data_IF_288150636985
#
_entry.id   IF_288150636985
#
_cell.length_a   1.000
_cell.length_b   1.000
_cell.length_c   1.000
_cell.angle_alpha   90.00
_cell.angle_beta   90.00
_cell.angle_gamma   90.00
#
_symmetry.space_group_name_H-M   'P 1'
#
loop_
_entity.id
_entity.type
_entity.pdbx_description
1 polymer ?
#
# COMPACT_ATOMS: atom_id res chain seq x y z
N UNK A 1 5.34 9.81 -19.02
CA UNK A 1 5.84 9.35 -18.33
C UNK A 1 5.78 9.45 -16.71
N UNK A 2 5.59 8.51 -16.12
CA UNK A 2 5.18 8.40 -14.86
C UNK A 2 5.72 9.50 -14.15
N UNK A 3 5.84 10.46 -13.44
CA UNK A 3 6.33 11.36 -12.51
C UNK A 3 7.52 10.35 -11.47
N UNK A 4 8.59 10.27 -11.91
CA UNK A 4 9.40 9.48 -11.87
C UNK A 4 9.81 9.75 -10.41
N UNK A 5 9.94 11.14 -9.69
CA UNK A 5 10.28 11.71 -8.69
C UNK A 5 9.15 11.05 -7.54
N UNK A 6 7.44 11.69 -7.68
CA UNK A 6 6.73 10.99 -6.62
C UNK A 6 6.50 9.53 -6.72
N UNK A 7 6.93 8.70 -8.08
CA UNK A 7 7.45 7.44 -7.83
C UNK A 7 8.34 6.66 -6.52
N UNK A 8 9.53 7.53 -7.33
CA UNK A 8 10.44 7.15 -6.02
C UNK A 8 10.44 7.61 -4.95
N UNK A 9 9.79 8.68 -4.46
CA UNK A 9 9.44 9.47 -3.19
C UNK A 9 8.52 7.98 -2.08
N UNK A 10 7.31 7.74 -3.51
CA UNK A 10 6.41 6.69 -2.55
C UNK A 10 7.30 5.26 -2.26
N UNK A 11 8.06 4.98 -2.82
CA UNK A 11 9.07 3.72 -2.51
C UNK A 11 9.80 3.94 -1.51
N UNK A 12 10.76 5.36 -1.47
CA UNK A 12 11.41 5.87 0.17
C UNK A 12 10.54 5.63 1.58
N UNK A 13 9.35 6.31 1.00
CA UNK A 13 8.52 5.87 2.36
C UNK A 13 8.28 4.31 2.70
N UNK A 14 7.28 3.99 1.21
CA UNK A 14 7.11 2.15 1.50
C UNK A 14 8.34 1.45 2.35
N UNK A 15 9.71 1.45 1.62
CA UNK A 15 10.75 1.12 2.62
C UNK A 15 10.66 1.49 3.64
N UNK A 16 10.75 2.74 4.13
CA UNK A 16 11.12 2.82 5.68
C UNK A 16 10.15 2.48 6.72
N UNK A 17 8.61 2.50 6.34
CA UNK A 17 7.67 1.78 6.96
C UNK A 17 7.64 0.36 7.26
N UNK A 18 8.34 -0.34 5.85
CA UNK A 18 8.72 -1.60 6.31
C UNK A 18 10.21 -2.00 7.02
N UNK A 19 10.74 -1.45 6.99
CA UNK A 19 12.01 -1.23 8.04
C UNK A 19 11.67 -0.99 9.11
N UNK A 20 10.50 -0.37 9.83
CA UNK A 20 10.02 -0.23 11.12
C UNK A 20 9.41 -2.05 11.50
N UNK A 21 9.75 -2.52 12.31
CA UNK A 21 9.28 -3.73 12.72
C UNK A 21 7.59 -4.04 13.01
N UNK A 22 7.50 -2.90 13.67
CA UNK A 22 6.01 -2.75 14.37
C UNK A 22 4.82 -2.43 13.33
N UNK A 23 5.49 -1.41 12.60
CA UNK A 23 4.40 -1.57 11.35
C UNK A 23 4.39 -2.38 10.37
N UNK A 24 5.27 -3.46 10.30
CA UNK A 24 5.24 -4.42 9.20
C UNK A 24 4.96 -5.43 9.78
N UNK A 25 4.81 -5.52 11.52
CA UNK A 25 3.84 -6.41 11.87
C UNK A 25 2.56 -6.46 11.67
N UNK A 26 2.08 -5.13 11.90
CA UNK A 26 0.52 -4.81 11.62
C UNK A 26 0.07 -4.65 10.09
N UNK A 27 1.41 -4.15 9.17
CA UNK A 27 0.70 -4.43 7.55
C UNK A 27 0.71 -5.92 7.12
N UNK A 28 1.12 -6.81 8.18
CA UNK A 28 1.26 -8.38 7.72
C UNK A 28 -0.01 -9.13 8.51
N UNK A 29 -0.22 -8.47 9.61
CA UNK A 29 -1.79 -8.73 10.27
C UNK A 29 -2.81 -8.56 9.27
N UNK A 30 -2.93 -7.54 9.00
CA UNK A 30 -3.75 -6.95 8.13
C UNK A 30 -4.43 -7.34 6.21
N UNK A 31 -2.92 -7.66 6.31
CA UNK A 31 -2.83 -8.54 4.49
C UNK A 31 -3.12 -10.03 5.12
N UNK A 32 -3.21 -10.79 6.03
CA UNK A 32 -3.13 -12.07 6.37
C UNK A 32 -4.79 -12.35 7.26
N UNK A 33 -5.31 -11.51 7.98
CA UNK A 33 -6.92 -11.44 8.60
C UNK A 33 -7.80 -10.63 8.10
N UNK A 34 -7.51 -9.58 7.12
CA UNK A 34 -8.51 -8.84 6.56
C UNK A 34 -8.37 -8.94 5.10
N UNK A 35 -7.18 -9.64 4.53
CA UNK A 35 -6.80 -9.46 2.72
C UNK A 35 -6.56 -8.30 2.59
N UNK A 36 -6.06 -7.55 3.11
CA UNK A 36 -5.55 -5.73 3.04
C UNK A 36 -4.50 -5.96 2.04
N UNK A 37 -4.37 -5.07 1.32
CA UNK A 37 -3.19 -4.61 0.15
C UNK A 37 -2.01 -3.83 0.99
N UNK A 38 -0.93 -3.93 1.14
CA UNK A 38 -0.09 -3.03 1.91
C UNK A 38 0.14 -2.55 1.30
N UNK A 39 0.33 -1.92 -0.37
CA UNK A 39 0.71 -1.43 -1.07
C UNK A 39 -0.45 0.13 -1.24
N UNK A 40 -1.68 -0.63 -1.01
CA UNK A 40 -2.99 0.51 -0.91
C UNK A 40 -2.65 1.55 0.14
N UNK A 41 -2.61 0.44 1.39
CA UNK A 41 -2.61 0.89 3.20
C UNK A 41 -1.08 1.60 3.11
N UNK A 42 0.26 1.97 2.41
CA UNK A 42 0.81 2.48 2.41
C UNK A 42 1.07 3.80 1.51
N UNK A 43 0.06 3.69 0.30
CA UNK A 43 -0.52 4.67 -0.31
C UNK A 43 -1.32 6.03 0.32
N UNK A 44 -1.93 5.53 1.24
CA UNK A 44 -2.97 6.03 2.08
C UNK A 44 -2.52 6.64 2.89
N UNK A 45 -1.65 5.87 3.52
CA UNK A 45 -0.46 6.92 4.28
C UNK A 45 0.59 7.89 3.95
N UNK A 46 1.01 8.01 2.39
CA UNK A 46 1.97 8.48 2.10
C UNK A 46 1.49 9.50 1.26
N UNK A 47 0.44 9.52 0.29
CA UNK A 47 0.34 10.56 -0.83
C UNK A 47 -0.21 12.14 -0.45
N UNK A 48 0.55 13.09 -0.76
CA UNK A 48 0.49 14.58 0.03
C UNK A 48 -1.13 14.88 -0.82
N UNK A 49 -1.30 15.78 0.08
CA UNK A 49 -2.35 16.52 0.06
C UNK A 49 -4.02 15.86 -0.48
N UNK A 50 -4.47 16.48 -0.39
CA UNK A 50 -5.84 15.66 -0.31
C UNK A 50 -5.69 15.15 -1.77
N UNK A 51 -7.20 13.78 -1.68
CA UNK A 51 -7.78 13.08 -2.58
C UNK A 51 -9.38 13.14 -2.74
N UNK A 52 -9.96 13.24 -4.03
CA UNK A 52 -11.64 13.22 -3.97
C UNK A 52 -12.04 12.22 -3.56
N UNK A 53 -12.91 11.75 -3.07
CA UNK A 53 -13.48 10.00 -2.76
C UNK A 53 -14.07 9.21 -3.91
N UNK A 54 -14.13 9.91 -5.31
CA UNK A 54 -14.33 9.49 -6.19
C UNK A 54 -12.71 9.37 -6.92
N UNK A 55 -12.13 9.85 -6.66
CA UNK A 55 -10.61 9.11 -7.17
C UNK A 55 -10.20 8.14 -6.26
N UNK A 56 -10.16 8.23 -5.07
CA UNK A 56 -9.95 6.77 -4.03
C UNK A 56 -10.65 5.75 -4.16
N UNK A 57 -12.05 6.05 -4.79
CA UNK A 57 -13.00 4.95 -5.25
C UNK A 57 -12.73 4.37 -6.99
N UNK A 58 -11.94 5.24 -7.47
CA UNK A 58 -11.37 4.62 -8.42
C UNK A 58 -9.97 3.83 -8.36
N UNK A 59 -9.49 4.37 -7.72
CA UNK A 59 -8.05 4.08 -7.75
C UNK A 59 -8.10 2.53 -6.50
N UNK A 60 -9.13 2.27 -5.87
CA UNK A 60 -9.52 1.37 -5.27
C UNK A 60 -10.06 0.03 -6.61
N UNK A 61 -11.04 0.24 -7.17
CA UNK A 61 -11.49 -0.53 -8.04
C UNK A 61 -10.01 -1.04 -9.61
N UNK A 62 -9.52 0.18 -9.77
CA UNK A 62 -8.19 -0.42 -10.65
C UNK A 62 -7.47 -1.11 -9.64
N UNK A 63 -6.93 -0.77 -8.62
CA UNK A 63 -6.18 -2.06 -7.93
C UNK A 63 -6.97 -3.42 -7.47
N UNK A 64 -7.82 -3.33 -6.80
CA UNK A 64 -8.59 -4.50 -7.28
C UNK A 64 -8.64 -5.42 -8.25
N UNK A 65 -9.10 -4.96 -9.50
CA UNK A 65 -9.04 -5.58 -10.32
C UNK A 65 -8.09 -6.44 -10.92
N UNK A 66 -6.07 -5.14 -10.68
CA UNK A 66 -5.27 -5.78 -11.16
C UNK A 66 -4.87 -6.78 -10.13
N UNK A 67 -5.00 -6.70 -8.78
CA UNK A 67 -4.73 -7.86 -7.49
C UNK A 67 -5.56 -8.82 -7.48
N UNK A 68 -7.22 -9.08 -8.04
CA UNK A 68 -7.76 -10.21 -8.56
C UNK A 68 -7.16 -11.09 -9.52
N UNK A 69 -7.25 -10.55 -10.87
CA UNK A 69 -6.44 -11.00 -11.62
C UNK A 69 -4.93 -11.80 -11.52
N UNK A 70 -4.03 -11.03 -11.16
CA UNK A 70 -2.80 -11.19 -10.99
C UNK A 70 -2.32 -11.62 -9.57
N UNK A 71 -1.59 -10.48 -8.42
CA UNK A 71 -1.33 -10.93 -7.35
C UNK A 71 -2.22 -12.07 -6.54
N UNK A 72 -3.49 -11.97 -6.32
CA UNK A 72 -4.12 -12.57 -5.67
C UNK A 72 -4.35 -14.29 -6.25
N UNK A 73 -3.64 -14.34 -7.02
CA UNK A 73 -3.46 -15.45 -8.22
C UNK A 73 -2.37 -16.70 -7.64
N UNK A 74 -1.20 -15.25 -7.65
CA UNK A 74 -0.05 -15.65 -7.62
C UNK A 74 -0.03 -16.42 -6.16
N UNK A 75 -0.42 -15.19 -5.00
CA UNK A 75 -0.14 -15.55 -3.55
C UNK A 75 -0.83 -17.40 -3.25
N UNK A 76 -1.88 -16.95 -4.16
CA UNK A 76 -2.99 -18.42 -3.91
C UNK A 76 -2.02 -19.85 -4.11
N UNK A 77 -1.44 -19.86 -5.33
CA UNK A 77 -0.47 -20.42 -5.57
C UNK A 77 1.00 -20.60 -4.81
N UNK A 78 1.52 -19.70 -4.65
CA UNK A 78 2.84 -19.54 -3.42
C UNK A 78 2.56 -20.89 -2.15
N UNK A 79 1.35 -19.88 -1.74
CA UNK A 79 0.57 -20.60 0.37
C UNK A 79 0.42 -22.25 -0.60
N UNK A 80 -0.24 -22.44 -1.68
CA UNK A 80 0.12 -24.01 -2.02
C UNK A 80 1.35 -24.82 -1.91
N UNK A 81 2.42 -23.96 -2.08
CA UNK A 81 3.83 -24.66 -2.28
C UNK A 81 4.57 -24.56 -0.96
N UNK A 82 4.03 -24.30 -0.31
CA UNK A 82 4.68 -24.08 1.38
C UNK A 82 5.68 -24.81 2.01
N UNK A 83 6.32 -25.80 1.48
CA UNK A 83 6.94 -27.25 2.15
C UNK A 83 8.48 -27.19 1.41
N UNK A 84 8.98 -28.11 2.31
CA UNK A 84 10.57 -28.26 2.37
C UNK A 84 10.66 -28.54 0.81
N UNK A 85 10.23 -29.32 0.50
CA UNK A 85 10.18 -30.00 -1.01
C UNK A 85 9.95 -29.05 -2.25
N UNK A 86 9.29 -27.93 -1.94
CA UNK A 86 9.18 -27.14 -3.21
C UNK A 86 9.49 -25.78 -2.82
N UNK A 87 10.31 -25.92 -1.67
CA UNK A 87 11.04 -24.37 -1.29
C UNK A 87 11.50 -23.42 -2.51
N UNK A 88 12.10 -24.03 -3.83
CA UNK A 88 12.69 -23.19 -4.78
C UNK A 88 11.65 -22.78 -5.45
N UNK A 89 10.36 -23.59 -5.56
CA UNK A 89 8.98 -23.11 -6.42
C UNK A 89 8.30 -21.99 -5.34
N UNK A 90 8.25 -22.12 -4.30
CA UNK A 90 8.06 -21.07 -3.41
C UNK A 90 8.46 -20.07 -3.44
N UNK A 91 9.98 -19.62 -3.07
CA UNK A 91 10.57 -18.71 -3.51
C UNK A 91 10.64 -17.93 -4.92
N UNK A 92 10.71 -18.66 -6.08
CA UNK A 92 10.23 -18.48 -7.69
C UNK A 92 9.04 -17.33 -7.04
N UNK A 93 7.53 -17.94 -6.56
CA UNK A 93 6.66 -17.37 -6.73
C UNK A 93 6.22 -16.33 -6.03
N UNK A 94 7.10 -16.40 -4.98
CA UNK A 94 7.18 -15.01 -3.98
C UNK A 94 7.94 -13.97 -5.02
N UNK A 95 8.95 -13.93 -5.50
CA UNK A 95 9.65 -12.93 -5.93
C UNK A 95 8.46 -12.62 -6.95
N UNK A 96 8.20 -13.27 -8.13
CA UNK A 96 7.12 -13.14 -9.00
C UNK A 96 5.76 -12.00 -8.15
N UNK A 97 5.70 -12.50 -7.26
CA UNK A 97 4.33 -11.99 -6.22
C UNK A 97 4.84 -9.81 -5.99
N UNK A 98 6.01 -10.66 -5.35
CA UNK A 98 6.48 -8.67 -5.41
C UNK A 98 6.85 -8.31 -6.67
N UNK A 99 7.46 -8.59 -7.54
CA UNK A 99 6.86 -7.83 -8.96
C UNK A 99 5.78 -7.56 -9.55
N UNK A 100 4.92 -8.43 -9.39
CA UNK A 100 3.74 -8.37 -9.62
C UNK A 100 2.61 -6.93 -8.96
N UNK A 101 3.00 -7.00 -7.71
CA UNK A 101 2.70 -5.84 -6.28
C UNK A 101 3.31 -4.55 -6.48
N UNK A 102 5.03 -4.82 -7.19
CA UNK A 102 5.49 -3.46 -7.78
C UNK A 102 4.96 -2.77 -9.10
N UNK A 103 4.57 -3.41 -10.09
CA UNK A 103 3.36 -3.24 -11.22
C UNK A 103 2.23 -2.40 -10.73
N UNK A 104 1.60 -3.57 -9.43
CA UNK A 104 0.01 -2.53 -9.24
C UNK A 104 0.64 -1.14 -9.05
N UNK A 105 1.62 -1.22 -7.67
CA UNK A 105 1.86 -0.29 -7.24
C UNK A 105 1.91 1.33 -7.96
N UNK A 106 2.97 0.65 -9.11
CA UNK A 106 3.25 1.65 -10.90
C UNK A 106 1.75 2.48 -11.40
N UNK A 107 0.97 0.70 -11.37
CA UNK A 107 -0.32 1.82 -12.27
C UNK A 107 -1.35 2.51 -11.23
N UNK A 108 -1.04 2.40 -9.81
CA UNK A 108 -1.59 2.93 -9.03
C UNK A 108 -1.36 4.59 -9.01
N UNK A 109 -0.59 4.74 -8.88
CA UNK A 109 0.72 5.97 -8.85
C UNK A 109 0.50 6.67 -10.50
N UNK A 110 0.49 5.89 -11.13
CA UNK A 110 0.46 6.67 -12.84
C UNK A 110 -0.84 7.21 -13.03
N UNK A 111 -2.08 6.10 -12.28
CA UNK A 111 -3.72 6.63 -12.75
C UNK A 111 -4.13 7.97 -10.96
N UNK A 112 -3.23 7.83 -10.04
CA UNK A 112 -3.55 9.17 -9.46
C UNK A 112 -3.90 10.55 -10.22
N UNK A 113 -4.17 11.42 -9.72
CA UNK A 113 -4.08 12.65 -9.68
C UNK A 113 -3.50 13.17 -9.26
N UNK A 114 -2.54 14.07 -9.85
CA UNK A 114 -1.37 14.78 -9.31
C UNK A 114 -2.07 15.84 -7.84
N UNK A 115 -0.93 15.53 -7.22
CA UNK A 115 -1.14 16.89 -5.78
C UNK A 115 -1.82 18.30 -6.65
N UNK A 116 -2.88 18.87 -6.11
CA UNK A 116 -2.75 20.39 -6.48
C UNK A 116 -2.19 21.13 -6.17
N UNK A 117 -1.88 22.58 -6.82
CA UNK A 117 -0.13 22.77 -6.99
C UNK A 117 -0.06 23.73 -5.55
N UNK A 118 -1.61 24.10 -4.54
CA UNK A 118 -0.82 24.18 -3.43
C UNK A 118 -0.30 23.94 -2.35
N UNK A 119 -0.78 22.29 -2.68
CA UNK A 119 -0.23 21.21 -1.43
C UNK A 119 1.23 21.34 -1.29
N UNK A 120 1.53 21.11 -0.05
CA UNK A 120 2.72 21.34 0.35
C UNK A 120 3.04 19.65 0.07
N UNK A 121 4.12 19.35 -0.80
CA UNK A 121 4.27 18.06 -1.35
C UNK A 121 5.67 17.33 0.00
N UNK A 122 5.49 18.38 0.84
CA UNK A 122 5.99 17.32 2.13
C UNK A 122 5.00 17.12 3.21
N UNK A 123 4.12 17.69 3.46
CA UNK A 123 2.92 17.71 4.38
C UNK A 123 2.08 16.38 4.34
N UNK A 124 2.99 15.49 5.28
CA UNK A 124 2.07 13.92 5.81
C UNK A 124 0.65 14.45 5.96
N UNK A 125 -0.30 13.13 5.62
CA UNK A 125 -1.36 13.37 5.96
C UNK A 125 -1.81 12.84 7.88
N UNK A 126 -2.67 13.75 8.80
CA UNK A 126 -2.90 13.36 9.77
C UNK A 126 -3.55 11.94 9.87
N UNK A 127 -3.69 11.64 10.81
CA UNK A 127 -4.43 10.43 10.83
C UNK A 127 -6.04 10.00 10.46
N UNK A 128 -6.77 11.11 11.04
CA UNK A 128 -8.12 11.21 10.49
C UNK A 128 -8.07 11.49 9.11
N UNK A 129 -7.20 11.71 8.05
CA UNK A 129 -6.91 11.84 6.14
C UNK A 129 -6.16 10.51 6.18
N UNK A 130 -5.57 9.99 6.69
CA UNK A 130 -5.09 8.33 6.71
C UNK A 130 -6.31 7.48 6.85
N UNK A 131 -7.33 7.66 7.80
CA UNK A 131 -8.02 6.87 8.34
C UNK A 131 -9.37 6.70 7.57
N UNK A 132 -9.72 7.85 6.95
CA UNK A 132 -10.80 8.23 5.77
C UNK A 132 -10.51 7.64 4.58
N UNK A 133 -8.71 7.78 3.54
CA UNK A 133 -8.60 7.15 2.78
C UNK A 133 -8.72 5.61 3.06
N UNK A 134 -8.11 5.01 4.21
CA UNK A 134 -8.20 3.71 4.61
C UNK A 134 -9.77 2.81 4.12
N UNK A 135 -10.48 3.85 4.52
CA UNK A 135 -12.29 3.48 4.72
C UNK A 135 -12.29 3.32 3.02
N UNK A 136 -11.70 3.63 2.10
CA UNK A 136 -12.24 3.93 0.86
C UNK A 136 -11.33 2.67 0.02
N UNK A 137 -10.19 3.26 0.25
CA UNK A 137 -9.44 1.78 -0.55
C UNK A 137 -9.08 0.26 -0.02
N UNK A 138 -9.38 0.77 1.39
CA UNK A 138 -9.16 -1.25 2.04
C UNK A 138 -10.46 -1.35 3.35
N UNK A 139 -11.93 -1.20 2.31
CA UNK A 139 -13.14 -1.75 2.48
C UNK A 139 -13.43 -2.34 3.86
N UNK A 140 -12.30 -3.80 3.51
CA UNK A 140 -12.60 -5.03 4.59
C UNK A 140 -11.74 -4.31 5.25
N UNK A 141 -11.16 -3.20 5.90
CA UNK A 141 -10.50 -3.70 7.69
C UNK A 141 -11.65 -2.71 8.10
N UNK A 142 -11.55 -3.35 9.43
CA UNK A 142 -12.80 -2.88 10.45
C UNK A 142 -12.31 -1.76 10.82
N UNK A 143 -13.46 -0.72 10.93
CA UNK A 143 -13.11 0.34 11.42
C UNK A 143 -12.35 0.75 12.73
N UNK A 144 -11.96 -0.29 13.63
CA UNK A 144 -11.17 0.18 14.77
C UNK A 144 -9.56 0.00 14.51
N UNK A 145 -9.71 -0.92 13.69
CA UNK A 145 -8.16 -1.78 12.80
C UNK A 145 -7.87 -0.38 11.80
N UNK A 146 -8.47 0.52 10.94
CA UNK A 146 -7.97 1.96 10.49
C UNK A 146 -7.62 2.89 11.76
N UNK A 147 -8.57 3.11 12.39
CA UNK A 147 -8.45 4.01 13.18
C UNK A 147 -7.22 3.99 13.89
N UNK A 148 -7.04 2.72 14.31
CA UNK A 148 -5.55 2.70 15.45
C UNK A 148 -4.40 2.37 14.37
N UNK A 149 -4.59 1.83 13.41
CA UNK A 149 -3.27 1.85 12.32
C UNK A 149 -3.15 2.72 11.77
N UNK A 150 -4.27 4.18 11.71
CA UNK A 150 -4.03 5.80 10.99
C UNK A 150 -3.01 6.32 11.95
N UNK A 151 -3.32 6.01 13.05
CA UNK A 151 -2.77 6.89 14.07
C UNK A 151 -1.28 6.33 14.35
N UNK A 152 -0.91 4.62 14.14
CA UNK A 152 0.64 4.28 13.64
C UNK A 152 1.27 5.26 12.34
N UNK A 153 0.99 5.07 11.31
CA UNK A 153 0.99 5.16 10.30
C UNK A 153 1.37 6.99 10.10
N UNK A 154 0.39 7.82 10.54
CA UNK A 154 0.90 9.01 10.80
C UNK A 154 1.84 9.61 11.50
N UNK A 155 2.44 8.22 13.00
CA UNK A 155 3.70 8.90 13.75
C UNK A 155 4.69 7.70 13.19
N UNK A 156 4.78 7.06 11.99
CA UNK A 156 6.09 6.81 11.77
C UNK A 156 6.78 7.89 11.27
N UNK A 157 7.85 7.82 11.68
CA UNK A 157 9.45 9.03 11.34
C UNK A 157 9.83 8.38 10.06
N UNK A 158 10.16 9.46 9.26
CA UNK A 158 10.80 8.91 7.97
C UNK A 158 11.97 9.60 8.41
N UNK A 159 13.17 8.81 8.56
CA UNK A 159 14.52 9.36 8.72
C UNK A 159 15.14 10.43 7.42
N UNK A 160 15.07 11.51 7.70
CA UNK A 160 15.95 12.20 6.67
C UNK A 160 15.31 13.17 5.86
N UNK A 161 13.55 13.73 6.55
CA UNK A 161 12.89 15.11 6.10
C UNK A 161 12.93 16.01 6.86
N UNK A 162 13.50 16.80 6.83
CA UNK A 162 13.42 18.17 8.26
C UNK A 162 12.25 18.17 8.99
#
# INVERSE_FOLDING_TARGET
>A
MPDTRATGDFWSFAETAWNDPALRERLMAWQDHHGADVIRVLFAAWHPGPLAADDLDRLHARARDWSTRTTLRIRALRRRLHTPERHALYRALLELELRAEHLGALHLLRECPPPAATADPYLRPCAATIEERLARLEPGLPPAERSAGAAELASASVPGLP
#
